data_IF_502318145124
#
_entry.id   IF_502318145124
#
_cell.length_a   1.000
_cell.length_b   1.000
_cell.length_c   1.000
_cell.angle_alpha   90.00
_cell.angle_beta   90.00
_cell.angle_gamma   90.00
#
_symmetry.space_group_name_H-M   'P 1'
#
loop_
_entity.id
_entity.type
_entity.pdbx_description
1 polymer ?
#
# COMPACT_ATOMS: atom_id res chain seq x y z
N UNK A 1 10.26 -0.05 -14.03
CA UNK A 1 9.04 -0.24 -13.77
C UNK A 1 8.60 -0.86 -12.72
N UNK A 2 7.53 -0.48 -11.91
CA UNK A 2 6.74 -1.80 -11.43
C UNK A 2 5.99 -2.53 -12.06
N UNK A 3 6.17 -3.95 -11.95
CA UNK A 3 5.67 -4.74 -12.72
C UNK A 3 4.39 -5.49 -12.49
N UNK A 4 3.95 -5.59 -10.81
CA UNK A 4 3.10 -6.94 -10.28
C UNK A 4 3.15 -5.84 -8.59
N UNK A 5 2.51 -5.88 -8.43
CA UNK A 5 1.92 -5.61 -6.78
C UNK A 5 1.04 -6.48 -6.25
N UNK A 6 1.15 -7.39 -5.28
CA UNK A 6 0.18 -7.97 -4.37
C UNK A 6 0.28 -7.21 -2.73
N UNK A 7 -1.05 -7.92 -2.13
CA UNK A 7 -1.21 -7.74 -0.28
C UNK A 7 -0.91 -9.41 -0.16
N UNK A 8 -0.62 -9.68 1.03
CA UNK A 8 -0.76 -10.90 1.56
C UNK A 8 -1.67 -10.04 3.53
N UNK A 9 -2.54 -10.61 3.68
CA UNK A 9 -3.35 -10.02 5.28
C UNK A 9 -2.26 -11.35 5.79
N UNK A 10 -2.17 -10.86 7.33
CA UNK A 10 -1.85 -11.11 8.41
C UNK A 10 -2.83 -11.28 9.24
N UNK A 11 -3.61 -12.44 9.19
CA UNK A 11 -4.59 -12.50 10.41
C UNK A 11 -4.10 -13.13 11.65
N UNK A 12 -4.32 -12.24 13.26
CA UNK A 12 -3.77 -12.36 14.46
C UNK A 12 -5.19 -12.78 15.06
N UNK A 13 -5.79 -11.97 14.65
CA UNK A 13 -7.00 -11.73 15.85
C UNK A 13 -8.42 -11.76 14.48
N UNK A 14 -8.98 -12.76 14.61
CA UNK A 14 -10.82 -12.88 13.86
C UNK A 14 -11.74 -11.46 14.62
N UNK A 15 -12.26 -10.95 13.51
CA UNK A 15 -13.40 -10.28 14.01
C UNK A 15 -14.39 -10.27 13.11
N UNK A 16 -15.73 -9.02 13.36
CA UNK A 16 -16.43 -9.25 12.53
C UNK A 16 -15.83 -8.48 11.15
N UNK A 17 -16.79 -8.02 10.08
CA UNK A 17 -16.87 -7.89 8.52
C UNK A 17 -15.36 -6.99 8.51
N UNK A 18 -14.51 -7.25 7.74
CA UNK A 18 -12.92 -6.76 7.17
C UNK A 18 -13.46 -5.47 6.55
N UNK A 19 -13.42 -4.35 6.39
CA UNK A 19 -13.35 -3.43 5.36
C UNK A 19 -11.89 -3.39 4.82
N UNK A 20 -12.51 -3.44 3.21
CA UNK A 20 -11.86 -3.21 1.84
C UNK A 20 -10.31 -2.17 2.16
N UNK A 21 -8.68 -3.19 2.29
CA UNK A 21 -7.65 -2.17 2.18
C UNK A 21 -7.58 -2.23 0.44
N UNK A 22 -7.25 -0.93 0.17
CA UNK A 22 -6.85 -0.89 -1.19
C UNK A 22 -5.38 -0.30 -1.17
N UNK A 23 -4.96 -0.27 -1.72
CA UNK A 23 -3.07 0.32 -1.97
C UNK A 23 -2.73 0.28 -3.71
N UNK A 24 -1.98 1.50 -3.83
CA UNK A 24 -0.79 1.45 -5.00
C UNK A 24 0.46 1.75 -4.09
N UNK A 25 1.32 1.13 -5.43
CA UNK A 25 2.59 1.55 -4.94
C UNK A 25 3.39 2.19 -6.33
N UNK A 26 4.15 3.16 -5.52
CA UNK A 26 5.06 4.11 -6.99
C UNK A 26 6.83 3.44 -6.61
N UNK A 27 7.31 3.64 -7.81
CA UNK A 27 8.64 3.81 -7.67
C UNK A 27 9.46 5.29 -8.55
N UNK A 28 10.32 4.88 -8.39
CA UNK A 28 11.25 6.07 -8.66
C UNK A 28 12.12 6.06 -10.28
N UNK A 29 11.87 6.44 -11.27
CA UNK A 29 12.55 6.62 -12.61
C UNK A 29 12.91 7.86 -13.35
N UNK A 30 13.99 7.56 -13.47
CA UNK A 30 14.87 9.16 -13.91
C UNK A 30 14.26 10.04 -12.95
N UNK A 31 14.70 9.92 -11.61
CA UNK A 31 14.44 10.98 -10.91
C UNK A 31 12.79 11.39 -10.76
N UNK A 32 11.95 10.56 -11.42
CA UNK A 32 10.40 10.86 -11.41
C UNK A 32 9.38 9.78 -10.79
N UNK A 33 8.78 10.36 -9.75
CA UNK A 33 7.76 9.28 -9.23
C UNK A 33 7.00 8.76 -10.18
N UNK A 34 6.72 7.44 -10.56
CA UNK A 34 6.02 6.84 -11.10
C UNK A 34 5.15 5.32 -10.79
N UNK A 35 3.35 5.39 -11.21
CA UNK A 35 2.61 4.93 -10.46
C UNK A 35 2.56 3.26 -10.88
N UNK A 36 2.71 2.35 -10.30
CA UNK A 36 2.03 1.13 -10.50
C UNK A 36 1.17 0.95 -11.39
N UNK A 37 0.98 -0.17 -12.28
CA UNK A 37 0.02 0.20 -13.13
C UNK A 37 -1.06 -0.65 -12.72
N UNK A 38 -1.66 -1.49 -11.66
CA UNK A 38 -2.37 -1.63 -11.00
C UNK A 38 -2.72 -1.49 -9.42
N UNK A 39 -3.98 -1.46 -9.32
CA UNK A 39 -4.42 -1.26 -7.64
C UNK A 39 -4.22 -2.76 -7.07
N UNK A 40 -3.90 -3.02 -5.76
CA UNK A 40 -4.25 -4.53 -5.34
C UNK A 40 -4.90 -3.57 -4.21
N UNK A 41 -6.28 -4.64 -3.69
CA UNK A 41 -7.10 -4.91 -2.68
C UNK A 41 -6.88 -6.15 -2.23
N UNK A 42 -7.54 -6.08 -0.80
CA UNK A 42 -7.56 -6.82 0.24
C UNK A 42 -8.94 -6.93 1.60
N UNK A 43 -9.86 -7.61 1.94
CA UNK A 43 -10.25 -7.39 3.41
C UNK A 43 -9.57 -7.54 4.50
N UNK A 44 -9.42 -6.53 5.31
CA UNK A 44 -8.49 -7.37 6.44
C UNK A 44 -9.35 -6.17 7.49
N UNK A 45 -9.45 -6.59 8.32
CA UNK A 45 -9.73 -5.47 9.68
C UNK A 45 -8.52 -4.90 10.08
N UNK A 46 -7.96 -4.13 10.04
CA UNK A 46 -6.67 -3.46 10.44
C UNK A 46 -6.86 -2.79 11.92
N UNK A 47 -8.21 -2.61 12.10
CA UNK A 47 -8.16 -1.57 13.66
C UNK A 47 -7.75 -2.92 15.00
N UNK A 48 -8.45 -4.37 14.43
CA UNK A 48 -8.16 -5.79 15.41
C UNK A 48 -6.27 -5.86 15.90
N UNK A 49 -6.16 -5.94 16.92
CA UNK A 49 -4.75 -6.19 17.57
C UNK A 49 -3.88 -7.29 16.93
N UNK A 50 -2.83 -7.32 15.91
CA UNK A 50 -2.00 -7.64 15.29
C UNK A 50 -2.28 -8.51 14.10
N UNK A 51 -3.86 -7.73 13.80
CA UNK A 51 -3.61 -8.08 12.09
C UNK A 51 -2.70 -6.52 11.47
N UNK A 52 -2.12 -6.87 10.43
CA UNK A 52 -1.58 -6.40 9.46
C UNK A 52 -1.47 -6.95 8.07
N UNK A 53 -1.67 -5.98 6.99
CA UNK A 53 -1.18 -6.22 5.25
C UNK A 53 0.35 -6.16 5.21
N UNK A 54 1.03 -7.24 4.34
CA UNK A 54 2.31 -7.22 3.75
C UNK A 54 1.76 -6.71 2.22
N UNK A 55 1.60 -4.91 2.11
CA UNK A 55 2.37 -5.11 0.46
C UNK A 55 3.51 -5.29 0.04
N UNK A 56 3.59 -6.11 -0.95
CA UNK A 56 4.91 -6.40 -1.74
C UNK A 56 4.47 -5.82 -3.54
N UNK A 57 5.78 -5.94 -4.08
CA UNK A 57 5.96 -5.78 -5.54
C UNK A 57 7.05 -6.54 -6.33
N UNK A 58 7.18 -5.95 -7.69
CA UNK A 58 8.55 -7.14 -8.47
C UNK A 58 8.55 -5.47 -9.28
N UNK A 59 9.94 -5.42 -9.65
CA UNK A 59 10.75 -4.42 -10.56
C UNK A 59 10.50 -2.98 -9.05
N UNK A 60 11.09 -2.10 -10.45
CA UNK A 60 11.18 -0.70 -10.04
C UNK A 60 12.39 -0.26 -9.02
N UNK A 61 12.87 1.12 -9.18
CA UNK A 61 13.70 1.02 -8.13
C UNK A 61 12.93 2.54 -7.02
N UNK A 62 14.13 2.09 -5.82
CA UNK A 62 13.94 2.84 -4.71
C UNK A 62 13.86 4.59 -4.91
N UNK A 63 13.73 5.30 -4.17
CA UNK A 63 12.71 4.93 -3.23
C UNK A 63 11.14 4.50 -3.43
N UNK A 64 10.58 3.70 -3.31
CA UNK A 64 9.22 2.64 -3.39
C UNK A 64 8.69 3.82 -2.24
N UNK A 65 7.08 4.51 -2.80
CA UNK A 65 6.23 5.19 -1.62
C UNK A 65 5.05 3.95 -1.76
N UNK A 66 4.35 3.72 -0.77
CA UNK A 66 3.06 3.16 -0.75
C UNK A 66 2.51 4.22 -0.40
N UNK A 67 0.61 3.62 -1.22
CA UNK A 67 -0.35 5.07 -0.72
C UNK A 67 -1.40 3.81 -0.31
N UNK A 68 -2.31 4.44 0.74
CA UNK A 68 -3.17 3.38 0.82
C UNK A 68 -4.58 3.98 0.68
N UNK A 69 -5.99 3.74 0.40
CA UNK A 69 -7.23 4.40 0.32
C UNK A 69 -7.53 4.33 1.24
N UNK A 70 -8.77 5.52 1.48
CA UNK A 70 -9.19 5.90 2.52
C UNK A 70 -10.16 7.06 2.63
N UNK A 71 -11.46 7.01 2.50
CA UNK A 71 -12.86 7.75 2.24
C UNK A 71 -12.75 8.23 0.42
N UNK A 72 -12.57 7.34 -0.35
CA UNK A 72 -12.74 7.02 -1.71
C UNK A 72 -11.06 8.16 -2.03
N UNK A 73 -9.89 8.15 -1.27
CA UNK A 73 -9.10 8.88 -1.97
C UNK A 73 -7.71 8.46 -1.56
N UNK A 74 -6.37 8.64 -2.31
CA UNK A 74 -5.22 7.78 -1.78
C UNK A 74 -4.56 8.44 -0.84
N UNK A 75 -3.74 8.45 -0.06
CA UNK A 75 -2.94 9.09 1.19
C UNK A 75 -1.67 7.89 1.19
N UNK A 76 -0.71 9.14 1.40
CA UNK A 76 0.77 7.91 1.51
C UNK A 76 1.02 7.37 3.04
N UNK A 77 1.48 6.05 3.18
CA UNK A 77 1.71 5.27 4.59
C UNK A 77 3.20 5.60 4.33
N UNK A 78 4.05 5.29 3.65
CA UNK A 78 5.58 5.08 4.18
C UNK A 78 6.13 5.12 2.84
N UNK A 79 7.43 4.99 2.73
CA UNK A 79 8.51 4.92 2.21
C UNK A 79 9.29 3.16 2.37
N UNK A 80 9.52 2.90 0.79
CA UNK A 80 10.70 1.82 1.59
C UNK A 80 11.97 1.41 0.62
N UNK A 81 12.84 1.07 1.12
CA UNK A 81 13.86 0.68 -0.14
C UNK A 81 14.20 -0.51 -0.46
N UNK A 82 13.23 -1.30 0.45
CA UNK A 82 12.69 -2.69 -0.13
C UNK A 82 11.69 -3.02 -0.87
N UNK A 83 11.43 -3.91 -1.74
CA UNK A 83 10.08 -4.48 -2.46
C UNK A 83 9.34 -4.89 -1.75
N UNK A 84 9.43 -4.42 -0.30
CA UNK A 84 7.73 -4.25 0.38
C UNK A 84 7.50 -3.19 1.94
N UNK A 85 6.31 -3.11 2.07
CA UNK A 85 5.89 -2.34 3.40
C UNK A 85 5.09 -2.88 3.60
N UNK A 86 5.39 -3.28 5.74
CA UNK A 86 4.04 -3.78 6.46
C UNK A 86 2.95 -2.51 6.67
N UNK A 87 1.95 -2.11 6.63
CA UNK A 87 0.57 -1.81 6.90
C UNK A 87 0.05 -2.35 7.90
N UNK A 88 0.50 -1.84 9.31
CA UNK A 88 0.16 -2.24 10.67
C UNK A 88 -1.19 -1.48 11.22
N UNK A 89 -1.87 -0.91 10.72
CA UNK A 89 -2.90 0.18 10.77
C UNK A 89 -2.25 1.67 10.57
N UNK A 90 -1.31 1.59 9.60
CA UNK A 90 -0.83 3.42 9.53
C UNK A 90 -2.42 4.27 8.97
N UNK A 91 -2.56 5.29 9.42
CA UNK A 91 -3.29 6.10 8.96
C UNK A 91 -2.85 6.94 7.54
N UNK A 92 -3.11 6.68 6.66
CA UNK A 92 -3.14 7.55 5.18
C UNK A 92 -2.83 8.74 5.15
N UNK A 93 -1.53 9.67 4.71
CA UNK A 93 -1.76 11.30 4.87
C UNK A 93 -2.32 11.54 3.22
N UNK A 94 -3.53 12.04 3.12
CA UNK A 94 -4.20 12.27 1.96
C UNK A 94 -3.95 13.58 1.59
N UNK A 95 -2.94 14.44 2.08
CA UNK A 95 -2.45 15.55 1.46
C UNK A 95 -0.84 14.98 0.08
N UNK A 96 -0.44 13.71 0.30
CA UNK A 96 0.56 12.97 0.07
C UNK A 96 -0.09 12.23 -0.99
N UNK A 97 -0.61 12.66 -2.72
CA UNK A 97 -1.21 11.56 -3.33
C UNK A 97 -0.70 11.09 -4.36
N UNK A 98 -0.32 9.54 -4.91
CA UNK A 98 0.25 9.07 -5.91
C UNK A 98 -0.01 10.22 -6.70
N UNK A 99 1.26 10.46 -8.05
CA UNK A 99 1.27 10.98 -9.03
C UNK A 99 -0.02 10.37 -9.71
N UNK A 100 -0.69 10.98 -10.74
CA UNK A 100 -2.04 10.67 -11.45
C UNK A 100 -2.34 9.32 -11.67
N UNK A 101 -2.81 8.17 -11.47
CA UNK A 101 -2.75 6.98 -11.56
C UNK A 101 -3.95 7.47 -12.73
#
# INVERSE_FOLDING_TARGET
MITRVGVQPVIATGGPAAGRQSYIVTSTEDGVEVTSPAVVSVSTDLGLAGNMNVVHWDGGNPPFRVYKSEGGAYGFIGTSKVRRLIDDNIAPNTRKRPPSA
#
